data_IF_861886957428
#
_entry.id   IF_861886957428
#
_cell.length_a   1.000
_cell.length_b   1.000
_cell.length_c   1.000
_cell.angle_alpha   90.00
_cell.angle_beta   90.00
_cell.angle_gamma   90.00
#
_symmetry.space_group_name_H-M   'P 1'
#
loop_
_entity.id
_entity.type
_entity.pdbx_description
1 polymer ?
#
# COMPACT_ATOMS: atom_id res chain seq x y z
N UNK A 1 27.16 -21.96 -12.06
CA UNK A 1 26.34 -20.54 -12.15
C UNK A 1 25.33 -20.57 -12.77
N UNK A 2 24.15 -19.88 -12.09
CA UNK A 2 22.69 -20.47 -12.28
C UNK A 2 22.46 -19.66 -13.62
N UNK A 3 23.63 -18.57 -13.87
CA UNK A 3 23.10 -18.22 -15.32
C UNK A 3 23.30 -18.72 -16.35
N UNK A 4 23.69 -20.04 -16.51
CA UNK A 4 24.49 -20.96 -17.32
C UNK A 4 22.82 -22.18 -17.32
N UNK A 5 22.03 -22.03 -17.16
CA UNK A 5 20.86 -22.99 -17.24
C UNK A 5 19.81 -22.45 -18.13
N UNK A 6 19.54 -23.46 -18.70
CA UNK A 6 18.76 -23.30 -19.90
C UNK A 6 17.15 -22.78 -19.75
N UNK A 7 16.72 -23.12 -18.18
CA UNK A 7 15.39 -21.94 -17.98
C UNK A 7 15.81 -20.53 -17.32
N UNK A 8 16.85 -20.20 -17.39
CA UNK A 8 17.36 -19.17 -16.86
C UNK A 8 17.62 -17.79 -17.45
N UNK A 9 16.23 -17.15 -18.39
CA UNK A 9 16.49 -16.06 -18.78
C UNK A 9 17.19 -15.07 -18.36
N UNK A 10 17.04 -14.34 -17.31
CA UNK A 10 18.48 -13.26 -16.84
C UNK A 10 18.53 -13.66 -15.00
N UNK A 11 19.68 -12.88 -14.36
CA UNK A 11 19.49 -13.02 -13.44
C UNK A 11 20.01 -11.24 -13.01
N UNK A 12 19.64 -10.85 -12.14
CA UNK A 12 19.41 -9.95 -11.45
C UNK A 12 20.24 -9.67 -9.95
N UNK A 13 21.07 -8.90 -9.42
CA UNK A 13 21.37 -8.98 -8.04
C UNK A 13 20.25 -7.94 -7.31
N UNK A 14 19.97 -8.45 -6.20
CA UNK A 14 19.25 -7.75 -5.60
C UNK A 14 19.51 -6.34 -4.64
N UNK A 15 18.85 -5.44 -4.89
CA UNK A 15 18.96 -3.70 -4.58
C UNK A 15 17.99 -3.15 -3.66
N UNK A 16 18.07 -2.28 -3.24
CA UNK A 16 17.33 -1.90 -1.83
C UNK A 16 16.68 0.26 -2.77
N UNK A 17 15.75 -0.16 -1.88
CA UNK A 17 14.67 0.61 -2.18
C UNK A 17 14.51 1.33 -1.30
N UNK A 18 13.79 2.71 -1.58
CA UNK A 18 13.42 3.73 -0.27
C UNK A 18 12.31 3.48 -0.08
N UNK A 19 11.67 4.53 1.29
CA UNK A 19 10.26 4.95 1.45
C UNK A 19 10.35 6.54 1.04
N UNK A 20 9.20 6.87 0.37
CA UNK A 20 8.84 7.98 -0.13
C UNK A 20 7.71 8.25 0.37
N UNK A 21 7.25 9.68 0.92
CA UNK A 21 6.34 10.13 1.11
C UNK A 21 5.85 11.66 0.43
N UNK A 22 4.51 11.35 0.16
CA UNK A 22 4.28 13.14 0.04
C UNK A 22 3.34 13.36 0.69
N UNK A 23 2.93 14.74 1.09
CA UNK A 23 1.91 15.52 1.72
C UNK A 23 0.51 15.47 1.26
N UNK A 24 -0.55 15.74 2.32
CA UNK A 24 -1.69 15.27 2.59
C UNK A 24 -2.89 16.02 1.76
N UNK A 25 -4.08 15.88 1.75
CA UNK A 25 -5.38 16.09 1.30
C UNK A 25 -5.82 17.31 1.32
N UNK A 26 -5.54 18.42 1.69
CA UNK A 26 -5.83 19.78 2.16
C UNK A 26 -5.28 20.79 1.25
N UNK A 27 -3.98 19.94 0.46
CA UNK A 27 -3.52 20.72 -0.91
C UNK A 27 -4.11 20.55 -2.27
N UNK A 28 -4.93 19.37 -1.87
CA UNK A 28 -5.74 18.81 -3.17
C UNK A 28 -7.30 19.53 -3.07
N UNK A 29 -7.76 20.37 -2.28
CA UNK A 29 -9.06 21.64 -2.23
C UNK A 29 -10.26 20.23 -1.84
N UNK A 30 -9.59 19.05 -1.55
CA UNK A 30 -10.70 18.03 -1.32
C UNK A 30 -11.86 18.77 0.05
N UNK A 31 -11.50 19.71 0.33
CA UNK A 31 -12.62 20.37 1.17
C UNK A 31 -14.14 21.07 0.67
N UNK A 32 -15.01 20.53 0.58
CA UNK A 32 -16.12 21.03 -0.02
C UNK A 32 -16.80 21.30 -1.43
N UNK A 33 -16.22 21.35 -2.39
CA UNK A 33 -16.85 21.22 -4.26
C UNK A 33 -16.13 20.04 -4.41
N UNK A 34 -17.28 19.73 -5.58
CA UNK A 34 -17.20 18.50 -6.55
C UNK A 34 -16.12 18.64 -7.86
N UNK A 35 -15.15 18.93 -7.61
CA UNK A 35 -14.18 19.59 -8.61
C UNK A 35 -13.47 17.92 -9.39
N UNK A 36 -13.43 17.02 -8.40
CA UNK A 36 -13.09 15.97 -8.73
C UNK A 36 -13.99 14.61 -8.97
N UNK A 37 -15.33 14.89 -8.07
CA UNK A 37 -16.43 14.20 -8.70
C UNK A 37 -17.57 14.93 -8.56
N UNK A 38 -17.59 15.82 -9.57
CA UNK A 38 -18.68 16.24 -10.20
C UNK A 38 -19.87 15.31 -10.77
N UNK A 39 -20.92 15.31 -10.27
CA UNK A 39 -21.95 14.17 -10.67
C UNK A 39 -22.26 12.84 -9.91
N UNK A 40 -21.41 12.40 -8.92
CA UNK A 40 -21.53 11.13 -8.02
C UNK A 40 -21.97 12.28 -6.61
N UNK A 41 -22.96 11.28 -5.96
CA UNK A 41 -23.07 11.81 -5.01
C UNK A 41 -22.01 11.32 -4.04
N UNK A 42 -22.23 11.44 -2.08
CA UNK A 42 -21.05 10.93 -1.31
C UNK A 42 -21.75 9.66 -1.11
N UNK A 43 -23.02 9.40 -0.91
CA UNK A 43 -23.19 8.06 -0.59
C UNK A 43 -23.03 6.76 -1.61
N UNK A 44 -22.62 7.58 -2.89
CA UNK A 44 -22.69 6.90 -4.56
C UNK A 44 -20.77 6.28 -4.31
N UNK A 45 -19.96 6.88 -3.81
CA UNK A 45 -18.72 7.37 -3.65
C UNK A 45 -18.33 6.23 -2.23
N UNK A 46 -19.08 6.65 -1.01
CA UNK A 46 -18.65 5.53 0.08
C UNK A 46 -19.23 4.16 -0.38
N UNK A 47 -20.62 3.92 -1.14
CA UNK A 47 -20.83 2.58 -1.64
C UNK A 47 -20.20 1.94 -2.48
N UNK A 48 -19.04 2.63 -3.73
CA UNK A 48 -18.30 2.00 -4.31
C UNK A 48 -17.28 1.42 -3.53
N UNK A 49 -16.33 2.64 -2.45
CA UNK A 49 -15.33 2.36 -1.64
C UNK A 49 -15.74 0.80 -0.85
N UNK A 50 -16.94 0.56 -0.12
CA UNK A 50 -17.15 -1.18 0.30
C UNK A 50 -16.65 -2.08 -0.15
N UNK A 51 -16.71 -2.17 -1.38
CA UNK A 51 -16.07 -3.40 -2.61
C UNK A 51 -14.72 -3.18 -3.12
N UNK A 52 -14.18 -1.99 -2.65
CA UNK A 52 -12.25 -1.91 -2.63
C UNK A 52 -11.35 -2.58 -1.44
N UNK A 53 -10.80 -2.82 -2.34
CA UNK A 53 -9.13 -3.49 -1.24
C UNK A 53 -7.93 -3.27 -1.86
N UNK A 54 -7.90 -1.99 -1.32
CA UNK A 54 -6.41 -1.28 -1.19
C UNK A 54 -4.88 -2.36 -0.98
N UNK A 55 -4.35 -2.26 -1.41
CA UNK A 55 -3.43 -3.13 -0.92
C UNK A 55 -1.70 -2.11 -0.89
N UNK A 56 -1.47 -2.18 0.28
CA UNK A 56 -0.27 -1.39 0.67
C UNK A 56 1.31 -1.86 1.11
N UNK A 57 1.98 -2.10 0.08
CA UNK A 57 3.15 -2.55 0.49
C UNK A 57 4.61 -1.53 0.40
N UNK A 58 4.85 -1.72 1.66
CA UNK A 58 5.03 -0.66 3.00
C UNK A 58 6.51 -1.59 4.36
N UNK A 59 6.15 -0.51 5.54
CA UNK A 59 7.25 -0.95 6.50
C UNK A 59 5.52 -2.01 7.59
N UNK A 60 4.34 -2.08 7.02
CA UNK A 60 3.74 -2.98 7.71
C UNK A 60 2.24 -2.14 8.51
N UNK A 61 1.77 -2.22 9.18
CA UNK A 61 0.56 -1.61 9.91
C UNK A 61 1.33 -1.77 11.34
N UNK A 62 0.42 -0.31 11.50
CA UNK A 62 -0.06 -0.56 13.33
C UNK A 62 -1.63 -1.03 13.48
N UNK A 63 -1.98 -1.95 13.82
CA UNK A 63 -3.77 -2.13 13.94
C UNK A 63 -4.02 -1.63 15.07
N UNK A 64 -3.64 -0.61 15.80
CA UNK A 64 -4.02 -0.38 17.34
C UNK A 64 -4.64 0.80 16.90
N UNK A 65 -3.79 1.50 16.01
CA UNK A 65 -4.35 2.83 15.53
C UNK A 65 -5.60 3.30 15.35
N UNK A 66 -5.95 4.18 15.85
CA UNK A 66 -7.39 4.93 15.94
C UNK A 66 -8.08 4.75 14.61
N UNK A 67 -7.53 5.19 13.65
CA UNK A 67 -7.32 5.22 12.07
C UNK A 67 -7.76 3.99 11.70
N UNK A 68 -7.03 2.90 11.98
CA UNK A 68 -7.38 1.60 11.54
C UNK A 68 -8.58 0.72 12.52
N UNK A 69 -9.84 1.62 12.47
CA UNK A 69 -10.96 0.79 13.32
C UNK A 69 -12.14 0.59 12.10
N UNK A 70 -12.37 -0.88 12.64
CA UNK A 70 -13.46 -1.69 11.95
C UNK A 70 -15.23 -1.52 12.18
N UNK A 71 -15.23 -0.41 13.29
CA UNK A 71 -16.49 -0.59 13.77
C UNK A 71 -17.68 -0.18 12.68
N UNK A 72 -17.46 0.88 11.29
CA UNK A 72 -18.20 1.14 10.53
C UNK A 72 -18.24 0.50 9.49
N UNK A 73 -17.04 -0.75 10.08
CA UNK A 73 -16.88 -1.54 8.01
C UNK A 73 -17.78 -2.90 8.11
N UNK A 74 -18.21 -3.05 6.85
CA UNK A 74 -19.18 -4.52 6.07
C UNK A 74 -18.40 -5.83 6.43
N UNK A 75 -19.24 -6.89 6.76
CA UNK A 75 -17.92 -8.00 7.13
C UNK A 75 -17.07 -8.27 5.86
N UNK A 76 -15.79 -8.99 5.87
CA UNK A 76 -14.81 -9.26 4.84
C UNK A 76 -16.17 -9.86 3.54
N UNK A 77 -15.14 -9.82 2.08
CA UNK A 77 -15.48 -9.77 0.57
C UNK A 77 -15.58 -10.95 0.69
N UNK A 78 -16.44 -11.81 -0.24
CA UNK A 78 -16.46 -12.92 0.03
C UNK A 78 -15.59 -13.44 -1.19
N UNK A 79 -14.66 -12.31 -2.31
CA UNK A 79 -14.07 -12.50 -3.51
C UNK A 79 -12.46 -12.35 -2.73
N UNK A 80 -12.05 -12.37 -1.32
CA UNK A 80 -10.63 -12.02 -0.99
C UNK A 80 -10.59 -13.43 -0.55
N UNK A 81 -9.31 -13.55 -0.62
CA UNK A 81 -8.14 -14.83 -0.69
C UNK A 81 -7.01 -14.50 0.29
N UNK A 82 -6.94 -13.21 0.50
CA UNK A 82 -5.42 -13.36 1.90
C UNK A 82 -5.98 -14.08 2.76
N UNK A 83 -4.54 -13.91 3.61
CA UNK A 83 -4.75 -14.49 5.03
C UNK A 83 -3.49 -13.95 5.59
N UNK A 84 -3.53 -14.02 6.56
CA UNK A 84 -2.33 -13.37 7.76
C UNK A 84 -0.79 -14.88 7.55
N UNK A 85 -0.52 -14.33 6.43
CA UNK A 85 1.25 -14.98 6.35
C UNK A 85 2.46 -13.91 6.74
N UNK A 86 2.73 -14.88 7.40
CA UNK A 86 4.85 -14.82 7.78
C UNK A 86 5.57 -15.20 6.37
N UNK A 87 5.65 -14.65 5.64
CA UNK A 87 6.72 -14.76 4.69
C UNK A 87 8.38 -15.40 5.55
N UNK A 88 8.79 -16.74 5.41
CA UNK A 88 9.89 -16.90 6.35
C UNK A 88 11.24 -15.85 6.33
N UNK A 89 11.61 -16.17 7.65
CA UNK A 89 12.69 -15.67 8.47
C UNK A 89 14.31 -15.03 7.47
N UNK A 90 13.67 -13.38 7.12
CA UNK A 90 14.53 -12.34 6.62
C UNK A 90 15.25 -11.72 7.94
N UNK A 91 16.90 -12.10 8.50
CA UNK A 91 17.13 -11.95 9.94
C UNK A 91 16.70 -10.99 10.92
N UNK A 92 16.80 -11.40 11.92
CA UNK A 92 16.87 -10.85 13.04
C UNK A 92 15.38 -10.18 13.55
N UNK A 93 14.60 -9.97 12.97
CA UNK A 93 13.23 -9.35 13.33
C UNK A 93 12.23 -10.16 13.41
N UNK A 94 11.53 -10.27 14.70
CA UNK A 94 10.41 -11.29 14.73
C UNK A 94 9.23 -11.01 13.30
N UNK A 95 9.01 -12.08 12.76
CA UNK A 95 7.61 -12.26 12.07
C UNK A 95 6.22 -11.49 12.06
N UNK A 96 6.31 -10.21 12.24
CA UNK A 96 4.99 -9.87 12.19
C UNK A 96 4.75 -8.66 11.09
N UNK A 97 3.40 -8.56 10.67
CA UNK A 97 3.34 -7.41 9.92
C UNK A 97 3.49 -6.36 10.70
N UNK A 98 3.24 -5.79 11.90
CA UNK A 98 3.04 -5.11 13.10
C UNK A 98 4.29 -3.83 12.21
N UNK A 99 4.12 -2.63 12.01
CA UNK A 99 4.87 -1.76 11.67
C UNK A 99 5.41 -1.10 13.08
N UNK A 100 7.39 -1.30 12.51
CA UNK A 100 8.10 -0.55 13.38
C UNK A 100 9.17 0.31 13.15
N UNK A 101 7.83 1.18 11.84
CA UNK A 101 8.61 2.47 11.46
C UNK A 101 7.82 3.66 11.26
N UNK A 102 6.63 3.49 11.20
CA UNK A 102 5.60 4.44 11.10
C UNK A 102 5.30 4.86 9.69
N UNK A 103 6.04 4.99 8.75
CA UNK A 103 5.56 4.91 7.47
C UNK A 103 4.24 4.26 7.14
N UNK A 104 4.24 2.90 6.84
CA UNK A 104 3.25 1.99 6.52
C UNK A 104 1.87 2.33 6.98
N UNK A 105 2.36 2.44 8.09
CA UNK A 105 0.65 3.10 8.93
C UNK A 105 0.52 4.14 8.91
N UNK A 106 1.00 5.16 8.21
CA UNK A 106 0.84 6.84 7.75
C UNK A 106 0.38 6.72 6.47
N UNK A 107 0.88 5.72 5.46
CA UNK A 107 0.89 5.52 3.81
C UNK A 107 -0.98 4.82 4.20
N UNK A 108 -0.98 3.81 5.04
CA UNK A 108 -2.27 2.93 5.34
C UNK A 108 -3.50 3.97 5.39
N UNK A 109 -2.86 4.76 6.60
CA UNK A 109 -4.55 5.54 7.07
C UNK A 109 -4.40 7.10 6.07
N UNK A 110 -3.41 7.48 5.35
CA UNK A 110 -4.22 8.46 3.79
C UNK A 110 -4.94 7.45 3.03
N UNK A 111 -4.64 6.26 2.67
CA UNK A 111 -5.53 5.72 1.68
C UNK A 111 -6.63 5.22 2.16
N UNK A 112 -7.44 4.80 3.63
CA UNK A 112 -8.27 4.17 3.91
C UNK A 112 -8.61 4.41 5.21
N UNK A 113 -7.68 5.02 5.81
CA UNK A 113 -8.00 5.87 7.41
C UNK A 113 -9.93 5.74 7.92
N UNK A 114 -9.67 5.06 8.66
CA UNK A 114 -11.40 5.66 8.77
C UNK A 114 -11.42 7.23 9.42
N UNK A 115 -12.71 7.67 9.91
CA UNK A 115 -12.37 9.01 10.43
C UNK A 115 -12.44 9.47 12.20
N UNK A 116 -10.97 9.84 12.34
CA UNK A 116 -10.56 10.05 13.65
C UNK A 116 -10.89 11.46 13.90
N UNK A 117 -11.66 12.23 15.02
CA UNK A 117 -12.27 12.69 15.58
C UNK A 117 -10.96 13.95 16.31
N UNK A 118 -10.83 14.95 16.42
CA UNK A 118 -9.87 16.08 17.57
C UNK A 118 -8.31 15.23 16.92
N UNK A 119 -8.05 14.40 15.60
CA UNK A 119 -6.56 14.47 15.44
C UNK A 119 -5.80 15.60 15.72
N UNK A 120 -4.78 15.66 16.02
CA UNK A 120 -3.58 16.77 16.11
C UNK A 120 -2.16 16.25 16.21
N UNK A 121 -1.19 16.73 16.08
CA UNK A 121 0.14 16.20 16.07
C UNK A 121 0.89 17.89 16.74
N UNK A 122 0.99 17.79 18.37
CA UNK A 122 1.38 18.56 18.91
C UNK A 122 0.67 20.06 18.94
N UNK A 123 -0.66 19.91 18.56
CA UNK A 123 -1.71 20.68 18.77
C UNK A 123 -1.71 21.22 17.05
N UNK A 124 -0.76 21.30 16.15
CA UNK A 124 -1.00 21.43 14.67
C UNK A 124 -2.12 20.53 13.83
N UNK A 125 -2.31 20.96 12.90
CA UNK A 125 -3.36 20.57 11.75
C UNK A 125 -4.47 19.58 12.69
N UNK A 126 -5.10 20.55 13.46
CA UNK A 126 -6.16 20.07 14.55
C UNK A 126 -7.73 19.81 13.59
N UNK A 127 -7.83 18.54 13.79
CA UNK A 127 -9.28 18.25 12.90
C UNK A 127 -9.88 16.76 12.91
N UNK A 128 -10.80 16.62 11.58
CA UNK A 128 -10.50 15.18 11.65
C UNK A 128 -9.59 14.68 10.29
N UNK A 129 -9.05 13.48 10.85
CA UNK A 129 -7.82 12.78 10.43
C UNK A 129 -9.20 11.41 9.51
N UNK A 130 -8.86 11.60 8.16
CA UNK A 130 -9.11 10.52 7.19
C UNK A 130 -8.79 10.17 5.74
N UNK A 131 -9.01 8.90 5.39
CA UNK A 131 -8.21 8.57 4.42
C UNK A 131 -9.24 8.84 3.34
N UNK A 132 -8.34 8.39 2.36
CA UNK A 132 -9.09 9.23 0.78
C UNK A 132 -10.10 7.62 0.60
N UNK A 133 -10.14 6.90 0.63
CA UNK A 133 -11.37 5.95 0.57
C UNK A 133 -11.79 5.08 2.26
N UNK A 134 -12.34 6.25 2.89
CA UNK A 134 -12.97 5.59 4.34
C UNK A 134 -13.28 4.49 4.51
N UNK A 135 -13.75 3.74 3.46
CA UNK A 135 -14.92 2.21 3.67
C UNK A 135 -13.94 1.48 2.45
N UNK A 136 -13.03 1.54 1.76
CA UNK A 136 -12.25 0.37 1.23
C UNK A 136 -11.51 -0.12 2.52
N UNK A 137 -11.38 -1.54 1.97
CA UNK A 137 -10.33 -2.28 3.05
C UNK A 137 -9.06 -2.32 2.55
N UNK A 138 -8.20 -2.12 3.71
CA UNK A 138 -7.05 -2.58 3.12
C UNK A 138 -6.25 -3.75 3.83
N UNK A 139 -5.61 -4.32 2.89
CA UNK A 139 -4.65 -5.37 2.87
C UNK A 139 -2.73 -4.93 2.97
N UNK A 140 -2.17 -5.45 4.25
CA UNK A 140 -0.86 -5.00 4.52
C UNK A 140 0.08 -5.95 4.12
N UNK A 141 1.38 -5.35 2.89
CA UNK A 141 2.31 -6.46 2.50
C UNK A 141 3.56 -5.69 3.11
N UNK A 142 4.21 -6.42 4.60
CA UNK A 142 5.58 -5.45 4.60
C UNK A 142 6.64 -5.97 3.77
N UNK A 143 7.18 -5.23 3.24
CA UNK A 143 8.72 -5.77 2.46
C UNK A 143 9.58 -4.96 2.76
N UNK A 144 9.45 -3.59 3.60
CA UNK A 144 10.58 -2.59 3.89
C UNK A 144 11.01 -2.69 5.43
N UNK A 145 12.00 -2.99 5.90
CA UNK A 145 12.53 -2.98 7.33
C UNK A 145 13.66 -1.73 7.44
N UNK A 146 14.19 -1.40 8.94
CA UNK A 146 14.98 -0.40 9.16
C UNK A 146 16.26 -0.35 7.88
N UNK A 147 16.67 -2.09 7.52
CA UNK A 147 17.64 -2.15 6.56
C UNK A 147 17.40 -1.69 5.09
N UNK A 148 16.16 -1.14 5.01
CA UNK A 148 15.75 -0.93 3.15
C UNK A 148 14.86 -2.18 3.03
N UNK A 149 14.33 -1.75 1.91
CA UNK A 149 12.64 -2.56 1.29
C UNK A 149 13.89 -3.25 -0.03
N UNK A 150 13.91 -4.74 0.04
CA UNK A 150 14.58 -5.32 -0.69
C UNK A 150 13.71 -5.66 -2.21
N UNK A 151 14.20 -5.58 -3.36
CA UNK A 151 13.43 -5.64 -4.60
C UNK A 151 12.89 -7.18 -5.08
N UNK A 152 13.63 -8.16 -3.81
CA UNK A 152 12.96 -9.64 -4.32
C UNK A 152 11.81 -9.50 -2.87
N UNK A 153 11.66 -9.02 -2.04
CA UNK A 153 10.44 -9.47 -1.08
C UNK A 153 9.13 -8.21 -1.93
N UNK A 154 9.93 -6.97 -2.19
CA UNK A 154 8.75 -6.04 -3.24
C UNK A 154 8.35 -6.71 -4.40
N UNK A 155 8.47 -7.79 -5.06
CA UNK A 155 8.28 -8.70 -6.19
C UNK A 155 7.11 -9.39 -5.77
N UNK A 156 7.57 -10.18 -4.38
CA UNK A 156 6.77 -11.26 -3.51
C UNK A 156 5.76 -10.79 -3.19
N UNK A 157 5.94 -9.58 -2.52
CA UNK A 157 4.32 -8.81 -2.31
C UNK A 157 3.56 -8.54 -3.40
N UNK A 158 4.26 -7.88 -4.38
CA UNK A 158 3.46 -7.37 -5.86
C UNK A 158 2.53 -9.03 -5.81
N UNK A 159 3.46 -10.32 -6.42
CA UNK A 159 2.84 -11.01 -6.79
C UNK A 159 1.74 -11.89 -5.57
N UNK A 160 1.97 -11.62 -4.57
CA UNK A 160 1.01 -12.17 -3.05
C UNK A 160 -0.25 -11.05 -3.25
N UNK A 161 -0.46 -9.79 -3.27
CA UNK A 161 -1.11 -9.17 -3.97
C UNK A 161 -2.00 -9.48 -5.19
N UNK A 162 -1.55 -9.73 -5.81
CA UNK A 162 -2.08 -10.36 -7.09
C UNK A 162 -3.41 -11.52 -6.65
N UNK A 163 -2.63 -12.37 -6.26
CA UNK A 163 -3.26 -13.53 -5.33
C UNK A 163 -4.10 -13.49 -4.62
N UNK A 164 -4.06 -12.14 -3.56
CA UNK A 164 -4.97 -11.59 -3.33
C UNK A 164 -6.26 -11.17 -3.57
N UNK A 165 -6.37 -10.78 -5.25
CA UNK A 165 -7.50 -10.01 -5.82
C UNK A 165 -7.75 -8.55 -5.09
N UNK A 166 -6.22 -8.12 -4.42
CA UNK A 166 -6.49 -6.11 -4.80
C UNK A 166 -6.97 -5.73 -5.14
N UNK A 167 -7.54 -4.75 -5.80
CA UNK A 167 -8.27 -3.58 -6.54
C UNK A 167 -6.80 -3.21 -6.84
N UNK A 168 -6.18 -2.28 -5.89
CA UNK A 168 -5.42 -1.01 -5.92
C UNK A 168 -4.33 -1.72 -5.17
N UNK A 169 -2.88 -1.34 -5.60
CA UNK A 169 -1.49 -1.56 -4.78
C UNK A 169 -1.01 0.33 -5.07
N UNK A 170 -0.89 0.43 -3.79
CA UNK A 170 -0.14 1.40 -2.97
C UNK A 170 1.08 1.24 -2.67
N UNK A 171 2.42 1.76 -3.02
CA UNK A 171 3.85 1.43 -3.08
C UNK A 171 4.13 2.70 -2.50
N UNK A 172 4.64 3.05 -1.49
CA UNK A 172 5.25 4.17 -1.84
C UNK A 172 6.74 4.37 -1.45
N UNK A 173 7.27 3.56 -2.12
CA UNK A 173 8.59 3.02 -2.87
C UNK A 173 9.42 3.45 -4.02
N UNK A 174 10.71 3.94 -4.13
CA UNK A 174 11.60 4.03 -4.95
C UNK A 174 13.10 4.00 -5.03
N UNK A 175 13.52 3.83 -6.02
CA UNK A 175 14.76 4.11 -6.56
C UNK A 175 15.78 4.81 -7.06
N UNK A 176 16.66 5.37 -7.76
CA UNK A 176 17.06 6.26 -8.47
C UNK A 176 16.79 5.83 -10.06
N UNK A 177 16.59 6.22 -11.31
CA UNK A 177 16.09 6.51 -12.48
C UNK A 177 16.90 5.23 -13.12
N UNK A 178 16.26 4.17 -13.40
CA UNK A 178 16.43 3.17 -14.08
C UNK A 178 16.14 2.18 -14.82
N UNK A 179 16.38 1.82 -16.69
CA UNK A 179 15.53 1.39 -17.47
C UNK A 179 14.65 0.15 -17.19
N UNK A 180 13.25 0.39 -17.82
CA UNK A 180 12.44 -0.20 -17.24
C UNK A 180 12.91 -2.34 -16.85
N UNK A 181 13.89 -2.43 -18.19
CA UNK A 181 14.32 -3.96 -18.02
C UNK A 181 14.76 -4.39 -16.90
N UNK A 182 15.45 -3.18 -15.83
CA UNK A 182 15.91 -3.66 -14.95
C UNK A 182 15.51 -2.74 -13.40
N UNK A 183 14.54 -2.42 -13.82
CA UNK A 183 13.89 -1.94 -12.82
C UNK A 183 12.71 -3.16 -11.77
N UNK A 184 12.88 -3.80 -10.86
CA UNK A 184 11.75 -4.91 -10.74
C UNK A 184 10.33 -4.29 -10.24
N UNK A 185 10.23 -2.85 -10.01
CA UNK A 185 9.01 -2.28 -9.63
C UNK A 185 8.32 -2.72 -11.26
N UNK A 186 9.11 -2.23 -12.47
CA UNK A 186 8.29 -2.00 -13.65
C UNK A 186 8.30 -3.11 -14.06
N UNK A 187 9.31 -4.75 -13.70
CA UNK A 187 8.75 -5.95 -14.12
C UNK A 187 7.61 -6.15 -13.75
N UNK A 188 7.41 -6.03 -12.43
CA UNK A 188 6.39 -6.92 -11.76
C UNK A 188 4.76 -6.09 -11.91
N UNK A 189 4.79 -4.19 -11.89
CA UNK A 189 4.01 -4.27 -12.75
C UNK A 189 3.39 -4.61 -13.96
N UNK A 190 4.11 -4.97 -14.85
CA UNK A 190 3.71 -5.52 -16.41
C UNK A 190 3.53 -6.85 -15.92
N UNK A 191 3.72 -7.83 -15.53
CA UNK A 191 3.15 -9.00 -15.02
C UNK A 191 1.61 -8.83 -14.18
N UNK A 192 1.63 -7.44 -13.78
CA UNK A 192 0.43 -7.78 -13.04
C UNK A 192 -0.78 -6.75 -13.93
N UNK A 193 -0.18 -5.85 -15.03
CA UNK A 193 -1.48 -5.21 -15.64
C UNK A 193 -2.15 -6.31 -16.92
N UNK A 194 -2.13 -7.73 -17.04
CA UNK A 194 -2.71 -9.21 -17.39
C UNK A 194 -3.71 -9.47 -16.40
N UNK A 195 -3.93 -8.42 -14.86
CA UNK A 195 -4.78 -9.03 -13.91
C UNK A 195 -6.10 -7.42 -13.73
N UNK A 196 -5.71 -6.45 -14.42
CA UNK A 196 -6.19 -5.47 -14.28
C UNK A 196 -6.51 -4.79 -13.05
N UNK A 197 -4.88 -4.77 -12.29
CA UNK A 197 -4.45 -4.00 -11.17
C UNK A 197 -4.10 -2.37 -11.18
N UNK A 198 -4.43 -1.53 -10.74
CA UNK A 198 -4.06 -0.21 -10.11
C UNK A 198 -2.92 0.13 -9.88
N UNK A 199 -1.91 0.37 -9.99
CA UNK A 199 -0.82 0.79 -9.08
C UNK A 199 -0.50 2.34 -9.23
N UNK A 200 -0.11 2.83 -7.30
CA UNK A 200 -0.04 4.09 -6.95
C UNK A 200 1.05 4.49 -6.70
N UNK A 201 2.06 4.91 -7.26
CA UNK A 201 3.60 5.38 -6.97
C UNK A 201 3.33 6.79 -6.40
N UNK A 202 4.33 6.85 -5.30
CA UNK A 202 4.75 8.05 -4.67
C UNK A 202 6.40 8.62 -5.73
N UNK A 203 6.04 9.45 -6.10
CA UNK A 203 7.17 10.85 -7.19
C UNK A 203 7.72 11.14 -6.31
N UNK A 204 9.03 11.38 -6.33
CA UNK A 204 9.71 12.31 -5.73
C UNK A 204 9.83 13.54 -6.83
#
# INVERSE_FOLDING_TARGET
>A
DVKKLDSVLSVYEDEVYHLHTTRTLEFLGIENEFGLWSGYSHGNLNAASHDVIIGVLDTGVWPESRSIDDGDMLGVLGRWKGFRLAAREIRKEKESPNDKDGHGTHTVSTAAGCQVGNASLFGFASGTACGMAVYARVATYKGCWKTGCFGLVILAGMDRAILDVVDVLSMSLGRGSEPYYRDIIAIGVFKAMDGCFCFVFCWE
#
